data_IF_462186302442
#
_entry.id   IF_462186302442
#
_cell.length_a   1.000
_cell.length_b   1.000
_cell.length_c   1.000
_cell.angle_alpha   90.00
_cell.angle_beta   90.00
_cell.angle_gamma   90.00
#
_symmetry.space_group_name_H-M   'P 1'
#
loop_
_entity.id
_entity.type
_entity.pdbx_description
1 polymer ?
#
# COMPACT_ATOMS: atom_id res chain seq x y z
N UNK A 1 -37.27 22.29 -14.82
CA UNK A 1 -36.15 23.49 -14.43
C UNK A 1 -34.61 23.04 -15.22
N UNK A 2 -34.51 23.61 -16.22
CA UNK A 2 -33.49 23.82 -16.88
C UNK A 2 -32.55 24.55 -16.20
N UNK A 3 -31.06 23.70 -16.44
CA UNK A 3 -29.97 24.02 -16.26
C UNK A 3 -29.29 24.96 -16.62
N UNK A 4 -28.45 26.40 -15.77
CA UNK A 4 -28.28 27.61 -15.93
C UNK A 4 -26.79 27.47 -16.99
N UNK A 5 -26.23 26.61 -17.69
CA UNK A 5 -25.77 26.52 -19.12
C UNK A 5 -25.87 25.75 -20.13
N UNK A 6 -25.88 26.41 -21.65
CA UNK A 6 -25.51 25.77 -22.37
C UNK A 6 -24.98 24.70 -22.76
N UNK A 7 -23.82 24.61 -21.92
CA UNK A 7 -22.58 23.21 -22.78
C UNK A 7 -22.18 22.95 -21.16
N UNK A 8 -22.80 22.58 -20.05
CA UNK A 8 -22.38 21.71 -18.86
C UNK A 8 -21.58 20.45 -19.31
N UNK A 9 -21.81 19.85 -20.51
CA UNK A 9 -21.04 18.55 -20.79
C UNK A 9 -19.50 18.99 -21.29
N UNK A 10 -19.33 20.40 -21.91
CA UNK A 10 -17.60 20.46 -22.35
C UNK A 10 -17.36 20.75 -20.69
N UNK A 11 -17.78 21.56 -19.80
CA UNK A 11 -16.76 21.72 -18.20
C UNK A 11 -16.75 20.69 -17.60
N UNK A 12 -17.83 19.79 -17.26
CA UNK A 12 -18.13 18.55 -16.64
C UNK A 12 -18.87 17.55 -17.11
N UNK A 13 -17.65 16.34 -18.20
CA UNK A 13 -18.50 15.71 -18.92
C UNK A 13 -18.79 14.36 -17.90
N UNK A 14 -19.96 13.94 -18.37
CA UNK A 14 -20.35 12.28 -17.67
C UNK A 14 -19.29 10.79 -17.59
N UNK A 15 -18.62 11.26 -18.95
CA UNK A 15 -17.67 10.65 -18.86
C UNK A 15 -16.37 10.44 -18.24
N UNK A 16 -15.93 9.67 -17.25
CA UNK A 16 -14.74 9.79 -16.07
C UNK A 16 -13.18 9.71 -16.83
N UNK A 17 -13.62 9.17 -17.57
CA UNK A 17 -11.87 8.90 -18.71
C UNK A 17 -11.49 10.45 -19.21
N UNK A 18 -12.79 11.19 -19.82
CA UNK A 18 -12.36 12.36 -20.48
C UNK A 18 -12.20 13.33 -19.55
N UNK A 19 -13.01 13.20 -18.37
CA UNK A 19 -13.11 14.16 -16.93
C UNK A 19 -11.14 14.45 -16.54
N UNK A 20 -10.53 12.95 -16.22
CA UNK A 20 -9.27 12.96 -15.60
C UNK A 20 -8.15 13.42 -16.43
N UNK A 21 -8.71 13.37 -17.93
CA UNK A 21 -7.73 13.96 -18.65
C UNK A 21 -8.10 15.54 -19.22
N UNK A 22 -8.84 16.11 -18.37
CA UNK A 22 -8.38 17.44 -18.24
C UNK A 22 -7.63 18.09 -17.91
N UNK A 23 -6.70 19.70 -18.23
CA UNK A 23 -5.76 20.26 -17.66
C UNK A 23 -6.61 20.80 -16.24
N UNK A 24 -5.83 21.23 -15.44
CA UNK A 24 -6.61 22.06 -13.99
C UNK A 24 -6.65 23.54 -14.83
N UNK A 25 -8.17 24.04 -13.60
CA UNK A 25 -8.09 25.26 -14.48
C UNK A 25 -8.47 26.18 -13.46
N UNK A 26 -7.91 26.86 -13.18
CA UNK A 26 -7.92 28.55 -12.25
C UNK A 26 -9.15 28.87 -12.48
N UNK A 27 -9.73 29.41 -13.36
CA UNK A 27 -11.02 30.10 -13.51
C UNK A 27 -10.63 31.52 -13.21
N UNK A 28 -11.82 32.56 -13.24
CA UNK A 28 -11.84 34.06 -13.58
C UNK A 28 -11.97 34.39 -12.42
N UNK A 29 -12.23 34.35 -11.28
CA UNK A 29 -12.35 34.87 -9.87
C UNK A 29 -11.30 35.14 -9.25
N UNK A 30 -11.14 35.58 -7.95
CA UNK A 30 -10.02 36.29 -7.07
C UNK A 30 -9.90 35.40 -6.05
N UNK A 31 -10.49 34.27 -5.70
CA UNK A 31 -10.15 33.54 -4.29
C UNK A 31 -8.84 32.65 -5.25
N UNK A 32 -7.96 32.25 -3.44
CA UNK A 32 -7.45 31.30 -3.56
C UNK A 32 -7.86 30.05 -2.81
N UNK A 33 -8.04 29.39 -3.43
CA UNK A 33 -8.60 27.57 -2.99
C UNK A 33 -7.53 26.81 -3.42
N UNK A 34 -6.50 25.98 -2.16
CA UNK A 34 -6.20 24.61 -2.71
C UNK A 34 -7.00 23.76 -3.15
N UNK A 35 -7.09 23.09 -4.44
CA UNK A 35 -7.87 22.35 -4.82
C UNK A 35 -6.72 21.39 -5.39
N UNK A 36 -7.27 19.97 -5.92
CA UNK A 36 -6.60 18.87 -6.54
C UNK A 36 -6.93 18.77 -7.91
N UNK A 37 -6.24 18.14 -9.02
CA UNK A 37 -6.37 17.64 -9.91
C UNK A 37 -5.64 16.43 -10.50
N UNK A 38 -5.97 15.77 -11.74
CA UNK A 38 -5.65 14.81 -11.85
C UNK A 38 -4.68 15.37 -13.07
N UNK A 39 -3.35 14.69 -12.53
CA UNK A 39 -2.24 14.89 -13.48
C UNK A 39 -2.22 13.45 -14.77
N UNK A 40 -2.61 13.56 -15.79
CA UNK A 40 -2.36 11.95 -16.39
C UNK A 40 -1.07 11.61 -17.25
N UNK A 41 -0.34 12.50 -17.21
CA UNK A 41 0.84 12.33 -17.74
C UNK A 41 2.07 11.79 -16.40
N UNK A 42 2.08 12.04 -15.24
CA UNK A 42 2.60 11.44 -13.94
C UNK A 42 1.19 10.77 -13.17
N UNK A 43 0.16 10.20 -13.76
CA UNK A 43 -0.52 9.82 -13.35
C UNK A 43 -0.58 9.92 -11.83
N UNK A 44 -1.00 10.87 -11.75
CA UNK A 44 -1.21 11.38 -9.46
C UNK A 44 -1.71 12.78 -9.83
N UNK A 45 -2.19 12.68 -8.50
CA UNK A 45 -3.46 13.91 -8.04
C UNK A 45 -2.37 15.21 -7.49
N UNK A 46 -2.46 16.10 -8.30
CA UNK A 46 -1.52 17.12 -7.84
C UNK A 46 -2.47 18.80 -7.49
N UNK A 47 -1.88 19.25 -6.38
CA UNK A 47 -2.90 20.50 -6.26
C UNK A 47 -2.37 21.66 -7.11
N UNK A 48 -3.14 22.21 -6.71
CA UNK A 48 -3.55 23.98 -7.77
C UNK A 48 -4.16 24.88 -6.76
N UNK A 49 -4.03 26.07 -7.77
CA UNK A 49 -5.38 27.35 -7.06
C UNK A 49 -6.18 27.56 -8.19
N UNK A 50 -7.39 27.52 -7.18
CA UNK A 50 -8.22 27.51 -7.60
C UNK A 50 -9.27 28.98 -7.59
N UNK A 51 -9.65 30.41 -8.13
CA UNK A 51 -10.45 31.18 -7.96
C UNK A 51 -11.51 30.76 -6.96
N UNK A 52 -12.14 29.98 -7.58
CA UNK A 52 -13.47 29.91 -6.74
C UNK A 52 -15.01 30.11 -8.00
N UNK A 53 -14.69 29.96 -9.06
CA UNK A 53 -15.46 30.04 -9.77
C UNK A 53 -15.53 29.84 -11.78
N UNK A 54 -16.41 29.30 -12.41
CA UNK A 54 -15.82 28.62 -13.74
C UNK A 54 -14.64 27.49 -13.46
N UNK A 55 -14.08 27.12 -14.34
CA UNK A 55 -12.97 26.07 -14.69
C UNK A 55 -13.89 24.78 -15.39
N UNK A 56 -13.04 23.72 -14.79
CA UNK A 56 -13.94 22.51 -15.09
C UNK A 56 -13.57 21.56 -14.15
N UNK A 57 -14.20 20.22 -14.44
CA UNK A 57 -14.70 18.93 -13.28
C UNK A 57 -13.15 18.41 -13.22
N UNK A 58 -12.20 18.23 -13.63
CA UNK A 58 -10.67 17.77 -13.25
C UNK A 58 -10.30 18.80 -11.83
N UNK A 59 -11.40 18.77 -10.62
CA UNK A 59 -10.87 20.04 -9.44
C UNK A 59 -11.91 19.01 -8.37
N UNK A 60 -10.63 18.65 -8.12
CA UNK A 60 -11.37 17.81 -6.12
C UNK A 60 -11.12 18.56 -4.51
N UNK A 61 -11.55 18.42 -3.82
CA UNK A 61 -11.53 18.77 -2.38
C UNK A 61 -10.27 18.40 -1.91
N UNK A 62 -9.64 16.98 -2.20
CA UNK A 62 -8.71 16.13 -1.66
C UNK A 62 -8.03 15.46 -2.65
N UNK A 63 -6.96 15.04 -2.29
CA UNK A 63 -5.78 14.24 -2.97
C UNK A 63 -6.71 12.70 -3.27
N UNK A 64 -7.02 12.07 -2.12
CA UNK A 64 -7.87 10.79 -1.64
C UNK A 64 -8.89 10.95 -2.66
N UNK A 65 -9.84 12.04 -2.89
CA UNK A 65 -10.97 12.01 -3.94
C UNK A 65 -10.57 12.17 -4.97
N UNK A 66 -9.46 12.60 -5.28
CA UNK A 66 -9.06 12.89 -7.12
C UNK A 66 -8.23 11.73 -7.33
N UNK A 67 -7.76 10.46 -6.49
CA UNK A 67 -7.37 9.75 -6.85
C UNK A 67 -8.38 8.58 -6.70
N UNK A 68 -9.05 8.41 -6.14
CA UNK A 68 -10.08 7.18 -6.14
C UNK A 68 -11.43 7.68 -7.27
N UNK A 69 -11.43 8.72 -7.75
CA UNK A 69 -12.33 9.23 -8.78
C UNK A 69 -11.40 9.18 -10.70
N UNK A 70 -9.93 9.24 -10.04
CA UNK A 70 -9.36 9.01 -11.75
C UNK A 70 -8.56 7.62 -11.79
N UNK A 71 -8.08 7.32 -10.84
CA UNK A 71 -7.84 6.58 -11.16
C UNK A 71 -8.76 5.05 -10.73
N UNK A 72 -9.79 5.44 -10.16
CA UNK A 72 -10.52 4.14 -9.74
C UNK A 72 -9.67 3.13 -8.74
N UNK A 73 -10.70 2.63 -8.46
CA UNK A 73 -10.46 1.06 -7.41
C UNK A 73 -10.24 0.07 -8.99
N UNK A 74 -8.94 -0.34 -9.08
CA UNK A 74 -8.46 -1.13 -10.48
C UNK A 74 -9.83 -1.96 -10.76
N UNK A 75 -10.62 -2.18 -11.77
CA UNK A 75 -11.80 -2.93 -11.39
C UNK A 75 -12.85 -3.49 -13.01
N UNK A 76 -12.01 -4.25 -13.78
CA UNK A 76 -12.54 -5.18 -14.72
C UNK A 76 -11.47 -6.88 -14.20
N UNK A 77 -12.27 -7.25 -13.24
CA UNK A 77 -11.95 -7.97 -13.28
C UNK A 77 -10.46 -8.60 -12.42
N UNK A 78 -9.95 -9.44 -11.07
CA UNK A 78 -10.21 -10.52 -10.46
C UNK A 78 -10.62 -9.80 -8.81
N UNK A 79 -11.33 -10.42 -8.49
CA UNK A 79 -11.39 -10.95 -6.99
C UNK A 79 -11.50 -9.44 -5.72
N UNK A 80 -12.08 -9.42 -4.52
CA UNK A 80 -12.16 -8.99 -3.61
C UNK A 80 -11.40 -8.68 -3.06
N UNK A 81 -11.59 -7.12 -2.56
CA UNK A 81 -10.52 -6.88 -1.21
C UNK A 81 -10.81 -4.99 -0.96
N UNK A 82 -11.64 -5.05 0.30
CA UNK A 82 -11.60 -4.13 1.01
C UNK A 82 -10.42 -3.38 1.30
N UNK A 83 -9.69 -2.37 0.50
CA UNK A 83 -8.58 -1.81 0.64
C UNK A 83 -8.68 -0.89 1.98
N UNK A 84 -9.09 -1.17 3.09
CA UNK A 84 -8.46 -0.58 4.58
C UNK A 84 -7.49 0.56 3.88
N UNK A 85 -7.60 1.97 4.65
CA UNK A 85 -6.18 2.84 5.12
C UNK A 85 -5.08 2.65 5.02
N UNK A 86 -4.40 3.88 4.68
CA UNK A 86 -2.67 4.57 4.59
C UNK A 86 -2.46 4.13 5.90
N UNK A 87 -1.33 3.13 5.93
CA UNK A 87 -0.29 4.06 5.80
C UNK A 87 1.31 3.52 5.02
N UNK A 88 1.71 4.40 4.33
CA UNK A 88 3.20 4.52 4.32
C UNK A 88 3.90 3.31 5.55
N UNK A 89 4.43 2.60 4.91
CA UNK A 89 5.10 1.61 5.38
C UNK A 89 5.75 0.41 5.18
N UNK A 90 7.04 0.54 4.38
CA UNK A 90 8.02 0.11 3.95
C UNK A 90 7.36 -1.58 3.51
N UNK A 91 7.66 -1.76 1.41
CA UNK A 91 7.78 -3.23 1.27
C UNK A 91 8.77 -3.77 1.77
N UNK A 92 8.41 -5.09 3.09
CA UNK A 92 9.08 -5.73 3.22
C UNK A 92 8.42 -7.26 3.22
N UNK A 93 8.45 -7.72 2.53
CA UNK A 93 7.61 -9.13 2.48
C UNK A 93 7.51 -9.72 3.88
N UNK A 94 6.22 -9.92 4.01
CA UNK A 94 6.22 -10.82 5.40
C UNK A 94 7.00 -12.25 5.38
N UNK A 95 6.97 -12.99 4.11
CA UNK A 95 7.44 -13.97 4.23
C UNK A 95 8.85 -13.96 4.50
N UNK A 96 9.79 -13.03 3.98
CA UNK A 96 11.07 -13.10 4.29
C UNK A 96 11.63 -13.22 5.68
N UNK A 97 11.00 -12.06 6.44
CA UNK A 97 11.29 -12.22 7.66
C UNK A 97 10.55 -13.46 8.59
N UNK A 98 9.88 -13.76 8.44
CA UNK A 98 9.02 -15.27 8.99
C UNK A 98 9.96 -16.45 8.62
N UNK A 99 10.55 -16.41 7.44
CA UNK A 99 11.69 -17.59 7.16
C UNK A 99 12.71 -17.25 7.65
N UNK A 100 13.45 -16.47 7.59
CA UNK A 100 14.75 -15.73 8.45
C UNK A 100 14.75 -16.14 9.84
N UNK A 101 13.62 -15.97 10.75
CA UNK A 101 13.49 -15.73 12.11
C UNK A 101 13.07 -17.45 12.53
N UNK A 102 12.11 -18.01 11.72
CA UNK A 102 12.47 -19.77 11.60
C UNK A 102 12.99 -20.09 11.07
N UNK A 103 14.58 -20.48 10.64
CA UNK A 103 14.70 -20.64 10.02
C UNK A 103 16.45 -20.60 11.20
N UNK A 104 16.68 -19.62 11.45
CA UNK A 104 17.64 -19.01 12.51
C UNK A 104 17.11 -19.80 13.67
N UNK A 105 15.68 -20.33 14.18
CA UNK A 105 15.21 -20.91 15.38
C UNK A 105 15.53 -22.46 15.09
N UNK A 106 15.05 -22.95 14.18
CA UNK A 106 15.37 -24.08 13.99
C UNK A 106 16.81 -24.70 13.91
N UNK A 107 17.49 -23.81 12.97
CA UNK A 107 18.79 -23.95 13.24
C UNK A 107 19.21 -24.12 14.29
N UNK A 108 18.83 -23.29 15.59
CA UNK A 108 19.84 -23.38 16.77
C UNK A 108 19.09 -24.91 17.98
N UNK A 109 17.70 -24.69 17.49
CA UNK A 109 16.90 -25.97 18.22
C UNK A 109 17.67 -27.65 17.68
N UNK A 110 18.01 -27.60 16.38
CA UNK A 110 18.76 -28.70 16.07
C UNK A 110 20.03 -28.91 16.55
N UNK A 111 20.97 -28.17 16.65
CA UNK A 111 22.01 -27.50 16.51
C UNK A 111 22.29 -28.12 18.45
N UNK A 112 21.32 -27.53 19.48
CA UNK A 112 21.37 -27.56 21.05
C UNK A 112 20.85 -29.09 21.14
N UNK A 113 19.74 -29.94 20.52
CA UNK A 113 19.05 -30.99 20.22
C UNK A 113 20.32 -32.18 20.15
N UNK A 114 21.38 -31.99 19.15
CA UNK A 114 23.05 -32.62 18.92
C UNK A 114 23.84 -32.68 20.17
N UNK A 115 24.18 -31.37 20.38
CA UNK A 115 24.69 -31.17 21.60
C UNK A 115 24.13 -32.22 22.93
N UNK A 116 23.01 -32.02 22.94
CA UNK A 116 22.68 -32.76 24.09
C UNK A 116 22.47 -33.82 24.22
N UNK A 117 22.32 -34.94 22.92
CA UNK A 117 22.17 -35.99 22.03
C UNK A 117 23.95 -36.66 22.65
N UNK A 118 24.92 -35.90 21.99
CA UNK A 118 26.29 -36.17 22.13
C UNK A 118 26.58 -36.19 23.69
N UNK A 119 26.20 -35.33 24.53
CA UNK A 119 26.47 -34.84 25.78
C UNK A 119 25.58 -36.26 26.75
N UNK A 120 24.69 -36.74 26.68
CA UNK A 120 23.88 -37.68 26.61
C UNK A 120 24.43 -39.13 27.00
N UNK A 121 25.18 -39.61 25.92
CA UNK A 121 25.67 -40.58 25.29
C UNK A 121 27.20 -40.58 25.70
N UNK A 122 28.17 -39.31 25.81
CA UNK A 122 28.81 -38.95 26.98
C UNK A 122 28.96 -39.59 28.41
N UNK A 123 27.65 -39.12 28.61
CA UNK A 123 27.89 -39.33 30.38
C UNK A 123 27.09 -40.96 30.09
N UNK A 124 26.41 -41.75 29.02
CA UNK A 124 25.43 -42.64 29.31
C UNK A 124 27.59 -43.55 29.44
N UNK A 125 28.42 -43.17 28.40
CA UNK A 125 29.56 -43.61 27.99
C UNK A 125 30.39 -43.83 29.28
N UNK A 126 30.46 -42.99 30.23
CA UNK A 126 31.58 -42.34 31.77
C UNK A 126 30.50 -43.16 33.09
N UNK A 127 29.22 -43.03 33.29
CA UNK A 127 28.92 -43.93 34.01
C UNK A 127 29.23 -45.50 33.80
N UNK A 128 29.16 -46.02 32.65
CA UNK A 128 29.44 -47.44 32.40
C UNK A 128 31.24 -47.90 32.50
N UNK A 129 32.13 -46.94 32.58
CA UNK A 129 33.30 -47.25 32.37
C UNK A 129 33.57 -47.13 34.13
N UNK A 130 33.07 -46.09 35.32
CA UNK A 130 32.98 -46.16 36.75
C UNK A 130 32.55 -47.02 37.34
N UNK A 131 31.75 -48.06 36.79
CA UNK A 131 30.79 -49.36 37.04
C UNK A 131 32.02 -50.71 37.02
N UNK A 132 32.60 -50.64 35.95
CA UNK A 132 33.70 -51.54 35.85
C UNK A 132 34.80 -51.78 36.88
N UNK A 133 35.07 -50.34 37.12
CA UNK A 133 36.72 -49.86 37.72
C UNK A 133 36.07 -50.19 39.06
N UNK A 134 35.08 -50.84 40.17
CA UNK A 134 34.88 -51.37 41.42
C UNK A 134 34.31 -52.71 41.71
N UNK A 135 34.55 -53.53 40.29
CA UNK A 135 34.36 -54.67 40.78
C UNK A 135 35.77 -56.09 40.25
#
# INVERSE_FOLDING_TARGET
MKNCSDTPEKFYPDDRKVLCEMPSAIGTCYGRMIMWYFNSVESTCKSFIYSGCHGNGNRFSSKQECLEFCKGKSGRGLGNEAVEENPEESAVDEGLIVGIVGGCIFAVALVAAVAIFVTQRKSHSKRRNTEVEMK
#
